data_IF_439117269502
#
_entry.id   IF_439117269502
#
_cell.length_a   1.000
_cell.length_b   1.000
_cell.length_c   1.000
_cell.angle_alpha   90.00
_cell.angle_beta   90.00
_cell.angle_gamma   90.00
#
_symmetry.space_group_name_H-M   'P 1'
#
loop_
_entity.id
_entity.type
_entity.pdbx_description
1 polymer ?
#
# COMPACT_ATOMS: atom_id res chain seq x y z
N UNK A 1 23.19 23.67 5.93
CA UNK A 1 22.59 22.80 5.45
C UNK A 1 21.00 23.14 4.86
N UNK A 2 20.35 22.37 3.91
CA UNK A 2 19.31 22.95 3.38
C UNK A 2 17.70 22.44 3.84
N UNK A 3 17.98 21.14 4.84
CA UNK A 3 17.32 21.20 6.16
C UNK A 3 17.63 20.48 7.56
N UNK A 4 16.44 20.20 8.41
CA UNK A 4 16.75 19.73 9.72
C UNK A 4 16.47 17.94 9.38
N UNK A 5 15.91 17.88 8.90
CA UNK A 5 15.53 16.41 8.54
C UNK A 5 15.33 16.11 7.10
N UNK A 6 16.03 15.07 6.54
CA UNK A 6 15.59 14.28 5.43
C UNK A 6 14.55 12.90 5.73
N UNK A 7 13.82 13.13 5.05
CA UNK A 7 12.78 11.06 5.58
C UNK A 7 13.05 10.94 3.85
N UNK A 8 13.37 9.83 4.00
CA UNK A 8 13.29 9.20 2.80
C UNK A 8 12.29 7.64 2.69
N UNK A 9 11.06 8.13 2.08
CA UNK A 9 10.47 7.46 1.61
C UNK A 9 8.80 7.49 2.29
N UNK A 10 7.98 7.96 1.67
CA UNK A 10 6.59 8.59 2.01
C UNK A 10 5.78 7.10 1.97
N UNK A 11 5.91 6.14 2.74
CA UNK A 11 4.39 5.55 3.12
C UNK A 11 4.51 5.64 4.31
N UNK A 12 3.25 5.38 5.03
CA UNK A 12 3.05 5.22 6.76
C UNK A 12 3.71 5.95 7.93
N UNK A 13 5.08 5.49 7.59
CA UNK A 13 6.18 5.46 8.92
C UNK A 13 6.69 7.02 8.42
N UNK A 14 7.08 7.14 7.27
CA UNK A 14 8.70 8.51 6.93
C UNK A 14 6.65 9.79 6.82
N UNK A 15 5.45 9.23 6.12
CA UNK A 15 4.46 10.31 6.27
C UNK A 15 4.69 10.69 7.51
N UNK A 16 4.02 9.66 8.58
CA UNK A 16 4.63 10.17 10.24
C UNK A 16 5.52 10.90 10.95
N UNK A 17 6.72 10.46 10.17
CA UNK A 17 8.20 10.89 11.33
C UNK A 17 8.13 12.53 10.38
N UNK A 18 7.57 12.85 9.08
CA UNK A 18 7.99 13.74 8.45
C UNK A 18 6.75 14.99 8.81
N UNK A 19 5.81 14.96 9.42
CA UNK A 19 4.72 15.91 10.14
C UNK A 19 5.61 15.93 11.35
N UNK A 20 5.69 14.61 12.27
CA UNK A 20 6.00 14.99 13.69
C UNK A 20 7.73 15.73 13.60
N UNK A 21 8.55 15.70 12.50
CA UNK A 21 9.56 16.74 12.99
C UNK A 21 8.48 17.92 12.25
N UNK A 22 7.67 18.03 11.82
CA UNK A 22 7.18 19.28 11.35
C UNK A 22 6.84 20.15 12.39
N UNK A 23 6.17 19.17 13.07
CA UNK A 23 5.24 19.44 14.45
C UNK A 23 6.19 19.95 15.24
N UNK A 24 7.02 19.40 15.92
CA UNK A 24 8.58 20.19 16.66
C UNK A 24 9.14 21.10 15.77
N UNK A 25 9.02 22.23 14.79
CA UNK A 25 9.54 22.87 14.32
C UNK A 25 10.43 23.36 13.23
N UNK A 26 10.97 21.73 13.10
CA UNK A 26 12.00 21.51 12.02
C UNK A 26 11.43 21.41 10.75
N UNK A 27 12.28 22.26 9.94
CA UNK A 27 12.70 22.25 8.66
C UNK A 27 12.76 20.82 7.97
N UNK A 28 11.32 20.33 7.01
CA UNK A 28 11.78 18.81 6.84
C UNK A 28 11.34 18.74 5.07
N UNK A 29 12.46 17.96 4.88
CA UNK A 29 11.50 17.63 2.99
C UNK A 29 11.75 16.00 3.22
N UNK A 30 10.88 15.66 2.75
CA UNK A 30 10.27 14.06 2.52
C UNK A 30 10.75 13.37 1.08
N UNK A 31 11.35 12.56 0.78
CA UNK A 31 11.69 11.93 -0.78
C UNK A 31 10.87 10.71 -0.77
N UNK A 32 10.24 10.61 -1.75
CA UNK A 32 9.10 9.50 -2.24
C UNK A 32 9.60 9.02 -3.87
N UNK A 33 9.74 7.86 -3.93
CA UNK A 33 10.10 7.56 -5.70
C UNK A 33 8.81 6.97 -6.44
N UNK A 34 7.62 6.92 -5.56
CA UNK A 34 6.43 6.54 -6.22
C UNK A 34 5.31 6.97 -6.06
N UNK A 35 4.71 6.75 -5.11
CA UNK A 35 3.64 7.52 -4.36
C UNK A 35 3.06 7.14 -2.82
N UNK A 36 2.69 8.51 -2.68
CA UNK A 36 2.58 8.90 -1.59
C UNK A 36 1.79 7.70 -0.86
N UNK A 37 1.54 7.19 0.41
CA UNK A 37 1.11 6.71 1.25
C UNK A 37 2.04 4.84 1.10
N UNK A 38 2.95 5.00 0.59
CA UNK A 38 3.47 3.81 0.46
C UNK A 38 2.63 1.99 0.37
N UNK A 39 3.21 1.19 0.51
CA UNK A 39 2.74 -0.08 0.56
C UNK A 39 1.35 -0.17 1.33
N UNK A 40 1.26 0.01 2.62
CA UNK A 40 -0.04 0.27 3.21
C UNK A 40 -1.00 0.61 2.26
N UNK A 41 -0.95 1.84 1.88
CA UNK A 41 -2.18 2.58 1.20
C UNK A 41 -2.38 2.18 0.14
N UNK A 42 -1.36 2.13 -0.66
CA UNK A 42 -1.49 1.89 -2.41
C UNK A 42 -1.10 -0.10 -2.51
N UNK A 43 -1.37 -0.68 -2.00
CA UNK A 43 -1.11 -2.11 -2.37
C UNK A 43 -1.34 -2.70 -1.68
N UNK A 44 -1.86 -3.02 -0.20
CA UNK A 44 -1.56 -3.82 1.22
C UNK A 44 -2.90 -3.62 1.68
N UNK A 45 -2.73 -2.92 2.69
CA UNK A 45 -3.81 -2.82 4.15
C UNK A 45 -5.21 -2.26 3.53
N UNK A 46 -5.07 -0.94 2.75
CA UNK A 46 -6.42 -0.55 2.45
C UNK A 46 -6.86 -1.19 1.45
N UNK A 47 -6.39 -1.97 0.34
CA UNK A 47 -6.72 -3.03 -0.53
C UNK A 47 -7.62 -3.94 -0.20
N UNK A 48 -6.56 -4.75 1.20
CA UNK A 48 -7.37 -6.07 1.58
C UNK A 48 -8.27 -5.79 1.98
N UNK A 49 -8.38 -5.10 3.07
CA UNK A 49 -9.42 -4.76 3.88
C UNK A 49 -10.67 -4.13 3.32
N UNK A 50 -10.69 -2.96 2.19
CA UNK A 50 -11.82 -3.01 1.70
C UNK A 50 -12.69 -4.12 0.61
N UNK A 51 -11.53 -4.63 -0.03
CA UNK A 51 -11.96 -6.07 -0.79
C UNK A 51 -12.95 -7.33 0.30
N UNK A 52 -11.79 -7.26 1.69
CA UNK A 52 -12.62 -8.17 2.47
C UNK A 52 -13.50 -8.10 3.43
N UNK A 53 -13.66 -6.60 3.43
CA UNK A 53 -15.16 -6.31 4.20
C UNK A 53 -16.18 -6.27 3.42
N UNK A 54 -15.79 -6.15 1.99
CA UNK A 54 -17.26 -6.24 1.27
C UNK A 54 -17.59 -7.54 0.92
N UNK A 55 -16.57 -8.66 1.06
CA UNK A 55 -16.76 -10.17 0.86
C UNK A 55 -17.51 -10.77 2.58
N UNK A 56 -17.44 -10.11 3.01
CA UNK A 56 -18.07 -10.42 4.52
C UNK A 56 -19.33 -9.97 5.01
N UNK A 57 -19.20 -8.63 3.93
CA UNK A 57 -20.93 -8.30 4.25
C UNK A 57 -21.60 -8.93 3.63
N UNK A 58 -21.34 -9.70 1.57
CA UNK A 58 -22.25 -10.29 1.46
C UNK A 58 -22.32 -11.72 1.77
N UNK A 59 -21.11 -11.86 2.34
CA UNK A 59 -21.41 -13.41 3.35
C UNK A 59 -22.06 -13.46 4.59
N UNK A 60 -22.56 -12.06 5.27
CA UNK A 60 -23.21 -11.95 6.35
C UNK A 60 -24.57 -11.70 6.10
N UNK A 61 -24.48 -11.50 5.27
CA UNK A 61 -26.19 -11.22 4.46
C UNK A 61 -26.88 -12.63 4.17
N UNK A 62 -25.68 -13.45 2.82
CA UNK A 62 -26.53 -14.10 2.29
C UNK A 62 -26.53 -15.48 3.38
N UNK A 63 -25.51 -15.65 4.58
CA UNK A 63 -26.01 -16.66 5.74
C UNK A 63 -26.95 -16.37 7.11
N UNK A 64 -27.55 -15.31 6.69
CA UNK A 64 -28.68 -14.61 7.88
C UNK A 64 -29.64 -15.03 7.17
N UNK A 65 -30.39 -16.27 8.62
CA UNK A 65 -32.14 -16.91 8.27
C UNK A 65 -32.88 -15.75 7.81
N UNK A 66 -32.63 -14.95 8.23
CA UNK A 66 -34.30 -13.74 8.39
C UNK A 66 -34.23 -13.23 6.72
N UNK A 67 -32.79 -12.86 6.60
CA UNK A 67 -32.64 -12.08 5.05
C UNK A 67 -32.97 -12.72 4.16
N UNK A 68 -34.29 -12.16 3.08
CA UNK A 68 -34.75 -13.39 2.03
C UNK A 68 -33.98 -12.06 0.35
N UNK A 69 -32.75 -11.83 0.43
CA UNK A 69 -32.36 -11.90 -0.62
C UNK A 69 -31.15 -12.43 -1.57
N UNK A 70 -31.09 -12.49 -2.65
CA UNK A 70 -29.84 -12.76 -3.77
C UNK A 70 -29.50 -11.79 -3.70
N UNK A 71 -27.55 -11.98 -2.90
CA UNK A 71 -26.99 -10.84 -3.14
C UNK A 71 -25.84 -11.36 -4.44
N UNK A 72 -25.32 -10.36 -4.95
CA UNK A 72 -23.95 -10.98 -5.64
C UNK A 72 -22.87 -9.73 -5.76
N UNK A 73 -21.80 -10.40 -5.26
CA UNK A 73 -20.35 -9.02 -5.82
C UNK A 73 -20.44 -8.58 -6.76
N UNK A 74 -20.68 -7.60 -7.29
CA UNK A 74 -19.93 -6.50 -8.36
C UNK A 74 -19.01 -6.42 -8.02
N UNK A 75 -17.71 -7.24 -8.68
CA UNK A 75 -16.09 -7.36 -8.42
C UNK A 75 -15.59 -6.01 -9.01
N UNK A 76 -16.75 -5.62 -9.86
CA UNK A 76 -15.80 -4.14 -11.20
C UNK A 76 -16.29 -2.98 -10.26
N UNK A 77 -17.34 -2.88 -9.47
CA UNK A 77 -17.56 -1.78 -8.50
C UNK A 77 -17.17 -1.42 -7.74
N UNK A 78 -16.39 -3.28 -6.95
CA UNK A 78 -15.87 -2.65 -5.71
C UNK A 78 -14.35 -2.55 -5.75
N UNK A 79 -14.02 -2.89 -7.31
CA UNK A 79 -12.59 -2.41 -7.53
C UNK A 79 -12.50 -0.95 -7.71
N UNK A 80 -13.45 -0.48 -8.57
CA UNK A 80 -13.60 1.29 -8.58
C UNK A 80 -13.70 2.03 -7.23
N UNK A 81 -14.25 1.41 -5.97
CA UNK A 81 -14.56 1.66 -4.53
C UNK A 81 -13.23 1.71 -3.93
N UNK A 82 -12.65 0.92 -4.04
CA UNK A 82 -11.22 0.67 -3.77
C UNK A 82 -10.51 1.79 -4.03
N UNK A 83 -10.46 1.84 -5.29
CA UNK A 83 -9.48 3.02 -5.97
C UNK A 83 -9.65 4.68 -5.44
N UNK A 84 -10.86 4.59 -5.08
CA UNK A 84 -11.32 5.99 -4.95
C UNK A 84 -11.29 5.71 -3.28
N UNK A 85 -11.46 4.98 -2.62
CA UNK A 85 -11.18 4.77 -1.18
C UNK A 85 -9.08 5.44 -0.89
N UNK A 86 -8.53 4.58 -1.89
CA UNK A 86 -7.25 4.97 -1.85
C UNK A 86 -6.87 6.21 -2.28
N UNK A 87 -6.93 7.22 -3.32
CA UNK A 87 -7.15 8.28 -3.81
C UNK A 87 -7.87 8.74 -2.47
N UNK A 88 -8.79 9.15 -1.97
CA UNK A 88 -9.06 10.11 -1.17
C UNK A 88 -8.44 9.96 0.06
N UNK A 89 -7.59 8.86 0.56
CA UNK A 89 -6.42 8.79 1.81
C UNK A 89 -5.08 9.00 1.04
N UNK A 90 -4.64 9.28 0.00
CA UNK A 90 -3.62 9.84 -0.64
C UNK A 90 -3.41 11.19 -0.58
N UNK A 91 -4.52 11.84 -1.07
CA UNK A 91 -4.89 13.39 -1.41
C UNK A 91 -5.04 13.91 0.14
N UNK A 92 -5.71 13.73 1.34
CA UNK A 92 -5.76 14.09 2.01
C UNK A 92 -4.39 14.03 3.26
N UNK A 93 -3.24 12.85 3.13
CA UNK A 93 -1.46 12.61 3.36
C UNK A 93 -1.03 13.51 2.61
N UNK A 94 -1.64 14.25 1.26
CA UNK A 94 -0.94 14.88 0.57
C UNK A 94 -0.61 16.10 1.51
N UNK A 95 -2.24 16.43 1.30
CA UNK A 95 -2.70 18.09 2.20
C UNK A 95 -2.37 18.44 3.31
N UNK A 96 -2.20 17.13 4.31
CA UNK A 96 -1.61 16.97 5.50
C UNK A 96 -0.14 17.60 5.33
N UNK A 97 0.76 17.25 4.40
CA UNK A 97 2.22 17.33 4.52
C UNK A 97 2.40 18.70 3.75
N UNK A 98 1.61 19.40 3.22
CA UNK A 98 1.62 20.70 2.75
C UNK A 98 1.20 21.55 3.79
N UNK A 99 -0.13 21.62 4.08
CA UNK A 99 -0.63 21.86 5.59
C UNK A 99 0.35 22.65 6.30
N UNK A 100 1.59 21.13 6.82
CA UNK A 100 2.52 21.55 7.81
C UNK A 100 4.13 21.85 7.16
N UNK A 101 4.13 22.83 6.18
CA UNK A 101 5.15 22.74 5.07
C UNK A 101 6.29 21.92 4.80
N UNK A 102 5.78 20.22 5.13
CA UNK A 102 6.66 19.41 4.78
C UNK A 102 7.01 19.41 2.88
N UNK A 103 8.10 19.65 2.92
CA UNK A 103 8.76 19.49 1.11
C UNK A 103 8.58 18.41 0.76
N UNK A 104 7.63 17.81 -0.02
CA UNK A 104 7.71 16.64 -0.77
C UNK A 104 8.67 17.05 -2.13
N UNK A 105 9.54 15.98 -2.86
CA UNK A 105 10.56 15.61 -3.19
C UNK A 105 10.33 14.55 -4.04
N UNK A 106 9.51 14.04 -5.05
CA UNK A 106 9.31 12.62 -5.94
C UNK A 106 10.65 12.52 -6.71
N UNK A 107 11.51 11.27 -6.37
CA UNK A 107 12.72 10.88 -6.87
C UNK A 107 12.89 9.57 -5.75
N UNK A 108 14.19 9.49 -6.64
CA UNK A 108 14.81 7.91 -5.68
C UNK A 108 16.31 8.41 -5.02
N UNK A 109 16.18 8.39 -3.89
CA UNK A 109 16.71 8.84 -2.76
C UNK A 109 18.27 7.98 -2.96
N UNK A 110 19.47 8.51 -3.33
CA UNK A 110 20.87 7.71 -2.69
C UNK A 110 21.67 8.75 -1.96
N UNK A 111 22.12 8.27 -0.71
CA UNK A 111 22.95 8.03 0.37
C UNK A 111 23.96 8.28 -0.71
N UNK A 112 25.24 9.81 -0.39
CA UNK A 112 26.04 10.08 -0.60
C UNK A 112 27.49 10.01 0.36
N UNK A 113 26.90 10.57 1.62
CA UNK A 113 27.99 11.11 2.72
C UNK A 113 26.66 11.06 4.33
N UNK A 114 27.37 11.39 5.44
CA UNK A 114 26.36 11.60 6.26
C UNK A 114 25.74 13.18 6.03
N UNK A 115 24.98 13.42 6.37
CA UNK A 115 23.93 13.98 6.19
C UNK A 115 23.55 14.40 4.64
N UNK A 116 23.82 13.76 3.77
CA UNK A 116 24.17 13.91 2.22
C UNK A 116 23.16 12.64 0.89
N UNK A 117 22.26 13.73 0.73
CA UNK A 117 21.31 12.46 0.20
C UNK A 117 21.19 13.24 -1.23
N UNK A 118 21.84 12.59 -2.34
CA UNK A 118 21.82 12.60 -4.04
C UNK A 118 19.72 12.66 -3.89
N UNK A 119 19.13 13.10 -5.05
CA UNK A 119 17.81 13.03 -5.73
C UNK A 119 18.05 13.19 -7.33
N UNK A 120 18.01 12.31 -8.01
CA UNK A 120 17.97 12.49 -9.53
C UNK A 120 19.17 13.12 -9.87
N UNK A 121 20.07 13.23 -9.52
CA UNK A 121 21.29 13.97 -9.55
C UNK A 121 21.67 15.48 -8.71
N UNK A 122 20.75 15.66 -8.01
CA UNK A 122 20.75 17.10 -6.68
C UNK A 122 21.00 16.42 -5.61
N UNK A 123 22.11 16.89 -4.93
CA UNK A 123 22.44 16.65 -3.71
C UNK A 123 21.60 17.92 -2.54
N UNK A 124 20.87 17.15 -1.44
CA UNK A 124 20.49 17.99 -0.50
C UNK A 124 20.67 17.55 0.89
N UNK A 125 21.02 18.64 1.94
CA UNK A 125 21.99 18.26 2.61
C UNK A 125 20.64 18.33 4.26
N UNK A 126 20.75 17.78 4.95
CA UNK A 126 20.41 18.02 6.20
C UNK A 126 20.67 17.26 7.87
N UNK A 127 20.37 17.72 8.61
CA UNK A 127 21.29 17.10 10.19
C UNK A 127 21.05 15.66 10.56
N UNK A 128 20.00 15.33 10.27
CA UNK A 128 19.35 13.94 10.64
C UNK A 128 18.26 13.33 9.21
N UNK A 129 18.62 11.99 9.13
CA UNK A 129 18.15 11.04 7.89
C UNK A 129 16.98 10.21 8.34
N UNK A 130 16.49 10.39 8.29
CA UNK A 130 15.28 8.58 9.20
C UNK A 130 14.75 7.50 7.50
N UNK A 131 15.20 6.78 7.71
CA UNK A 131 15.33 5.53 6.86
C UNK A 131 13.47 5.24 6.67
N UNK A 132 12.97 4.90 5.95
CA UNK A 132 11.35 4.69 6.13
C UNK A 132 11.30 3.95 4.36
N UNK A 133 12.27 3.32 3.41
CA UNK A 133 12.07 2.84 2.75
C UNK A 133 11.46 1.68 2.06
N UNK A 134 10.43 1.08 3.42
CA UNK A 134 9.66 0.27 3.08
C UNK A 134 10.44 -1.72 2.62
N UNK A 135 9.27 -2.25 2.25
CA UNK A 135 9.94 -3.59 1.49
C UNK A 135 9.31 -3.81 0.18
N UNK A 136 9.49 -4.88 -0.39
CA UNK A 136 9.07 -5.67 -1.62
C UNK A 136 8.73 -7.07 -1.44
N UNK A 137 7.87 -7.26 -2.10
CA UNK A 137 7.28 -9.13 -2.26
C UNK A 137 8.50 -9.81 -2.15
N UNK A 138 9.02 -10.92 -1.26
CA UNK A 138 10.02 -11.88 -1.78
C UNK A 138 9.16 -12.71 -2.98
N UNK A 139 10.36 -12.88 -4.00
CA UNK A 139 10.33 -14.12 -4.77
C UNK A 139 10.99 -14.83 -4.45
N UNK A 140 10.24 -16.23 -4.96
CA UNK A 140 10.97 -17.96 -4.24
C UNK A 140 11.78 -17.89 -5.61
N UNK A 141 13.03 -18.88 -5.50
CA UNK A 141 13.06 -19.37 -6.90
C UNK A 141 12.46 -20.18 -7.49
N UNK A 142 11.93 -21.04 -6.40
CA UNK A 142 11.07 -22.03 -7.11
C UNK A 142 9.50 -21.71 -7.91
N UNK A 143 9.21 -20.42 -7.24
CA UNK A 143 7.75 -19.40 -7.62
C UNK A 143 8.24 -18.11 -8.40
N UNK A 144 9.10 -17.82 -9.19
CA UNK A 144 9.75 -16.79 -10.20
C UNK A 144 8.22 -16.05 -10.29
N UNK A 145 8.08 -15.05 -9.67
CA UNK A 145 7.13 -14.14 -10.03
C UNK A 145 6.93 -13.26 -11.54
N UNK A 146 5.98 -13.66 -12.29
CA UNK A 146 5.83 -13.46 -13.28
C UNK A 146 4.76 -12.63 -14.10
N UNK A 147 3.62 -11.84 -13.01
CA UNK A 147 2.60 -11.31 -12.89
C UNK A 147 1.18 -11.74 -13.50
N UNK A 148 1.78 -12.85 -14.02
CA UNK A 148 0.46 -13.92 -14.72
C UNK A 148 0.05 -15.25 -14.08
N UNK A 149 0.76 -15.47 -13.83
CA UNK A 149 0.30 -17.35 -13.09
C UNK A 149 0.81 -17.40 -11.01
N UNK A 150 2.04 -17.16 -11.43
CA UNK A 150 2.65 -16.55 -9.94
C UNK A 150 2.85 -15.01 -9.52
N UNK A 151 1.65 -14.33 -8.72
CA UNK A 151 1.74 -13.52 -8.21
C UNK A 151 2.01 -12.88 -7.15
N UNK A 152 2.64 -11.62 -6.81
CA UNK A 152 2.93 -11.40 -5.51
C UNK A 152 1.30 -10.74 -4.97
N UNK A 153 1.43 -10.70 -3.86
CA UNK A 153 -0.07 -10.40 -3.10
C UNK A 153 -0.50 -8.80 -3.27
N UNK A 154 0.15 -7.73 -4.06
CA UNK A 154 -0.07 -6.60 -4.61
C UNK A 154 -0.91 -6.63 -5.70
N UNK A 155 -0.35 -7.42 -6.60
CA UNK A 155 -0.53 -7.98 -7.92
C UNK A 155 -2.41 -8.78 -8.01
N UNK A 156 -2.11 -9.70 -7.08
CA UNK A 156 -3.47 -10.36 -6.83
C UNK A 156 -4.71 -9.64 -6.39
N UNK A 157 -4.14 -8.39 -5.11
CA UNK A 157 -5.44 -7.53 -4.89
C UNK A 157 -5.81 -6.38 -5.89
N UNK A 158 -5.52 -6.53 -7.06
CA UNK A 158 -5.22 -5.93 -8.54
C UNK A 158 -6.18 -6.91 -9.75
N UNK A 159 -6.34 -7.58 -9.57
CA UNK A 159 -6.56 -8.96 -10.67
C UNK A 159 -8.10 -8.28 -11.38
N UNK A 160 -8.30 -8.18 -12.26
CA UNK A 160 -9.50 -8.21 -13.03
C UNK A 160 -10.52 -9.01 -13.33
N UNK A 161 -9.90 -9.79 -13.33
CA UNK A 161 -11.06 -11.30 -13.06
C UNK A 161 -10.23 -12.24 -12.37
N UNK A 162 -11.25 -12.98 -11.48
CA UNK A 162 -10.89 -14.15 -10.97
C UNK A 162 -10.83 -15.11 -11.23
N UNK A 163 -9.74 -16.22 -11.31
CA UNK A 163 -9.50 -17.23 -11.70
C UNK A 163 -10.68 -18.52 -10.76
N UNK A 164 -11.04 -19.26 -12.04
CA UNK A 164 -11.84 -20.14 -10.86
C UNK A 164 -10.74 -21.24 -9.89
N UNK A 165 -9.62 -21.87 -10.15
CA UNK A 165 -8.46 -22.17 -9.00
C UNK A 165 -7.57 -21.07 -8.54
N UNK A 166 -6.91 -21.35 -7.50
CA UNK A 166 -5.84 -20.16 -6.99
C UNK A 166 -5.38 -20.90 -6.17
N UNK A 167 -4.13 -21.40 -5.73
CA UNK A 167 -3.06 -21.72 -5.26
C UNK A 167 -2.60 -20.47 -4.12
N UNK A 168 -2.05 -20.55 -3.15
CA UNK A 168 -2.10 -19.52 -2.01
C UNK A 168 -0.27 -20.56 -1.31
N UNK A 169 0.68 -19.82 -1.81
CA UNK A 169 1.74 -20.54 -1.04
C UNK A 169 2.20 -19.83 0.16
N UNK A 170 1.84 -20.00 0.96
CA UNK A 170 2.06 -19.33 2.38
C UNK A 170 1.13 -19.47 3.26
N UNK A 171 1.58 -19.15 4.55
CA UNK A 171 0.53 -18.67 5.92
C UNK A 171 0.54 -17.70 6.47
N UNK A 172 1.80 -16.82 6.05
CA UNK A 172 1.37 -15.63 7.07
C UNK A 172 0.69 -14.48 6.52
N UNK A 173 0.41 -13.48 7.34
CA UNK A 173 -0.58 -12.62 6.91
C UNK A 173 -1.19 -12.34 5.68
N UNK A 174 -0.79 -12.47 4.58
CA UNK A 174 -0.86 -11.54 3.64
C UNK A 174 -1.56 -13.05 2.83
N UNK A 175 -1.28 -14.24 3.02
CA UNK A 175 -1.85 -15.85 2.34
C UNK A 175 -3.37 -15.90 3.25
N UNK A 176 -3.52 -15.68 4.60
CA UNK A 176 -4.24 -15.82 5.15
C UNK A 176 -5.54 -15.01 4.73
N UNK A 177 -4.65 -13.50 4.24
CA UNK A 177 -6.29 -12.56 4.08
C UNK A 177 -6.92 -12.76 2.55
N UNK A 178 -5.37 -12.91 1.81
CA UNK A 178 -6.09 -13.25 0.08
C UNK A 178 -6.87 -15.11 0.39
N UNK A 179 -6.52 -15.81 1.14
CA UNK A 179 -7.63 -16.83 1.26
C UNK A 179 -8.82 -16.35 1.29
N UNK A 180 -9.14 -15.79 2.46
CA UNK A 180 -10.28 -15.31 2.92
C UNK A 180 -11.30 -14.67 1.67
N UNK A 181 -10.31 -13.80 1.08
CA UNK A 181 -10.92 -13.09 -0.03
C UNK A 181 -11.23 -13.89 -1.60
N UNK A 182 -10.13 -14.89 -1.96
CA UNK A 182 -10.69 -16.00 -3.06
C UNK A 182 -11.52 -16.91 -2.52
N UNK A 183 -11.81 -17.20 -1.72
CA UNK A 183 -12.45 -18.62 -1.03
C UNK A 183 -14.04 -18.00 -1.40
N UNK A 184 -14.30 -16.82 -1.70
CA UNK A 184 -15.77 -16.42 -1.47
C UNK A 184 -15.69 -15.53 -3.01
N UNK A 185 -14.82 -15.60 -3.75
CA UNK A 185 -15.03 -15.08 -5.21
C UNK A 185 -14.46 -16.35 -6.23
N UNK A 186 -13.53 -17.47 -5.80
CA UNK A 186 -13.50 -18.55 -6.28
C UNK A 186 -14.42 -19.78 -6.29
N UNK A 187 -14.36 -20.14 -7.33
CA UNK A 187 -15.81 -21.67 -7.13
C UNK A 187 -14.62 -22.55 -6.41
N UNK A 188 -13.29 -22.74 -6.17
CA UNK A 188 -12.14 -23.50 -5.76
C UNK A 188 -10.92 -23.01 -5.30
N UNK A 189 -10.41 -22.64 -4.06
CA UNK A 189 -9.25 -22.66 -3.70
C UNK A 189 -8.94 -23.91 -2.91
N UNK A 190 -6.98 -23.67 -3.29
CA UNK A 190 -6.58 -24.91 -2.77
C UNK A 190 -5.67 -23.91 -2.21
N UNK A 191 -5.41 -24.20 -0.76
CA UNK A 191 -4.37 -23.62 0.77
C UNK A 191 -3.18 -24.76 0.63
#
# INVERSE_FOLDING_TARGET
MDFDVIVIGGGVAGVSAALRASELGKSVVLVERDQIGGECINRACIPSKTLIDAVKTVNRVSSSPWIVSSSALDYARLNENKARIISAIKEKMERNLSSKNVRVIKGNAKIKGQGEVEVDGRVITADYTVFSTGSVPLSLPDFPLNGKNVLDPWTAMNLKEIKNRIIIVGGGVAGVELATLFRHLTKRLLS
#
